data_IF_154857000351
#
_entry.id   IF_154857000351
#
_cell.length_a   1.000
_cell.length_b   1.000
_cell.length_c   1.000
_cell.angle_alpha   90.00
_cell.angle_beta   90.00
_cell.angle_gamma   90.00
#
_symmetry.space_group_name_H-M   'P 1'
#
loop_
_entity.id
_entity.type
_entity.pdbx_description
1 polymer ?
#
# COMPACT_ATOMS: atom_id res chain seq x y z
N UNK A 1 5.19 -16.58 0.90
CA UNK A 1 5.26 -15.16 0.40
C UNK A 1 3.20 -14.97 -0.56
N UNK A 2 3.29 -14.15 -0.86
CA UNK A 2 2.07 -13.74 -1.52
C UNK A 2 2.38 -12.60 -2.22
N UNK A 3 1.80 -12.47 -3.09
CA UNK A 3 1.91 -11.44 -4.51
C UNK A 3 0.45 -10.99 -4.59
N UNK A 4 0.22 -9.77 -4.07
CA UNK A 4 -1.60 -9.28 -4.47
C UNK A 4 -1.26 -8.36 -5.26
N UNK A 5 -1.89 -8.47 -6.64
CA UNK A 5 -2.22 -7.14 -7.27
C UNK A 5 -3.33 -6.28 -7.39
N UNK A 6 -3.57 -5.42 -7.18
CA UNK A 6 -4.99 -4.22 -6.45
C UNK A 6 -4.91 -3.17 -7.71
N UNK A 7 -6.40 -3.08 -8.22
CA UNK A 7 -6.45 -1.61 -9.51
C UNK A 7 -7.73 -0.85 -8.10
N UNK A 8 -6.90 0.34 -8.15
CA UNK A 8 -7.54 1.31 -7.32
C UNK A 8 -8.03 2.32 -8.34
N UNK A 9 -9.29 2.66 -8.18
CA UNK A 9 -9.99 3.76 -8.89
C UNK A 9 -10.25 5.10 -8.45
N UNK A 10 -9.49 6.06 -8.81
CA UNK A 10 -9.59 7.32 -7.84
C UNK A 10 -10.58 7.68 -6.80
N UNK A 11 -10.03 8.07 -5.51
CA UNK A 11 -10.76 8.22 -5.14
C UNK A 11 -11.00 7.37 -3.79
N UNK A 12 -10.72 5.95 -4.62
CA UNK A 12 -10.72 4.47 -3.56
C UNK A 12 -9.58 4.61 -2.64
N UNK A 13 -10.37 4.35 -0.67
CA UNK A 13 -9.93 4.17 -0.02
C UNK A 13 -9.60 2.61 0.75
N UNK A 14 -8.38 2.50 1.01
CA UNK A 14 -8.28 1.16 2.06
C UNK A 14 -8.59 1.82 3.11
N UNK A 15 -9.30 1.23 4.64
CA UNK A 15 -9.41 1.37 5.75
C UNK A 15 -7.67 0.76 6.39
N UNK A 16 -8.00 1.21 7.61
CA UNK A 16 -6.21 0.98 8.58
C UNK A 16 -7.18 -0.81 8.71
N UNK A 17 -6.00 -1.47 8.83
CA UNK A 17 -5.73 -3.17 8.76
C UNK A 17 -4.54 -3.21 9.28
N UNK A 18 -4.45 -4.69 9.76
CA UNK A 18 -3.03 -4.99 10.46
C UNK A 18 -2.62 -6.30 9.63
N UNK A 19 -1.47 -6.52 9.39
CA UNK A 19 -1.26 -7.75 8.37
C UNK A 19 -0.18 -8.42 9.64
N UNK A 20 0.07 -9.88 9.47
CA UNK A 20 0.78 -11.03 10.05
C UNK A 20 2.33 -10.85 9.67
N UNK A 21 2.22 -10.18 8.72
CA UNK A 21 3.57 -10.06 8.37
C UNK A 21 4.34 -9.25 7.87
N UNK A 22 5.44 -8.73 7.31
CA UNK A 22 6.06 -7.46 6.68
C UNK A 22 5.23 -7.75 5.50
N UNK A 23 5.11 -6.77 4.57
CA UNK A 23 4.74 -6.22 3.31
C UNK A 23 5.68 -4.91 2.35
N UNK A 24 5.96 -5.03 1.53
CA UNK A 24 6.02 -4.34 0.59
C UNK A 24 5.33 -4.08 -0.63
N UNK A 25 4.99 -2.30 -0.29
CA UNK A 25 3.92 -1.63 -1.50
C UNK A 25 4.60 -1.32 -2.81
N UNK A 26 4.40 -1.43 -4.07
CA UNK A 26 5.00 -1.41 -5.21
C UNK A 26 4.02 -0.17 -5.59
N UNK A 27 4.09 1.22 -6.27
CA UNK A 27 3.02 1.69 -7.10
C UNK A 27 3.88 1.17 -8.60
N UNK A 28 2.80 0.44 -9.46
CA UNK A 28 3.18 0.22 -11.01
C UNK A 28 2.78 1.17 -11.54
N UNK A 29 1.89 1.66 -11.29
CA UNK A 29 0.52 2.84 -12.40
C UNK A 29 0.07 3.67 -10.91
N UNK A 30 0.01 4.96 -11.19
CA UNK A 30 -0.75 5.88 -10.60
C UNK A 30 -0.13 7.11 -9.74
N UNK A 31 -0.97 7.31 -8.46
CA UNK A 31 -0.58 7.58 -7.18
C UNK A 31 -1.39 7.28 -6.08
N UNK A 32 -0.43 7.13 -4.84
CA UNK A 32 -1.19 6.94 -3.91
C UNK A 32 -0.87 7.57 -2.66
N UNK A 33 -1.80 7.81 -1.73
CA UNK A 33 -1.54 8.53 -0.43
C UNK A 33 -1.30 7.43 1.13
N UNK A 34 -0.40 7.26 1.30
CA UNK A 34 -0.43 5.95 2.42
C UNK A 34 -0.21 6.37 3.49
N UNK A 35 -0.86 6.03 5.27
CA UNK A 35 -0.94 6.62 6.38
C UNK A 35 -0.74 5.67 7.13
N UNK A 36 0.35 5.80 7.83
CA UNK A 36 1.29 4.81 8.86
C UNK A 36 1.30 5.40 10.02
N UNK A 37 1.08 5.05 11.41
CA UNK A 37 1.72 5.36 12.24
C UNK A 37 1.99 7.26 12.08
N UNK A 38 0.63 7.90 11.71
CA UNK A 38 0.76 9.36 12.21
C UNK A 38 1.54 10.21 11.75
N UNK A 39 1.82 9.40 10.45
CA UNK A 39 2.77 9.75 8.64
C UNK A 39 1.96 9.24 7.39
N UNK A 40 1.83 10.84 6.76
CA UNK A 40 1.69 10.24 5.53
C UNK A 40 2.34 10.70 4.22
N UNK A 41 2.65 9.72 3.40
CA UNK A 41 3.28 9.59 2.60
C UNK A 41 2.54 9.37 1.47
N UNK A 42 3.13 10.09 0.10
CA UNK A 42 2.90 9.74 -1.36
C UNK A 42 3.77 8.85 -2.13
N UNK A 43 3.12 7.97 -2.99
CA UNK A 43 4.08 7.28 -3.49
C UNK A 43 3.24 6.91 -5.06
N UNK A 44 4.61 7.38 -5.89
CA UNK A 44 4.21 7.56 -7.14
C UNK A 44 4.63 6.43 -8.06
N UNK A 45 4.34 6.16 -9.17
CA UNK A 45 4.95 5.16 -10.25
C UNK A 45 6.14 4.92 -10.08
N UNK A 46 6.20 3.30 -9.76
CA UNK A 46 8.08 3.14 -9.30
C UNK A 46 8.33 3.10 -8.23
N UNK A 47 7.79 3.83 -7.49
CA UNK A 47 7.99 3.82 -5.86
C UNK A 47 7.76 2.65 -5.23
N UNK A 48 8.59 2.17 -3.99
CA UNK A 48 8.50 1.09 -2.87
C UNK A 48 8.08 1.96 -1.55
N UNK A 49 7.46 1.04 -0.76
CA UNK A 49 7.47 1.65 0.63
C UNK A 49 7.28 -0.26 1.47
N UNK A 50 8.09 -0.59 2.51
CA UNK A 50 8.42 -1.43 3.09
C UNK A 50 7.53 -1.23 4.44
N UNK A 51 6.88 -2.27 4.81
CA UNK A 51 6.32 -1.93 6.27
C UNK A 51 6.28 -3.36 6.96
N UNK A 52 6.58 -2.99 8.46
CA UNK A 52 6.85 -3.93 9.72
C UNK A 52 5.21 -4.25 9.90
N UNK A 53 5.32 -5.94 10.12
CA UNK A 53 3.98 -6.37 10.64
C UNK A 53 3.42 -5.54 12.51
N UNK A 54 2.37 -5.66 11.73
CA UNK A 54 1.39 -5.32 13.25
C UNK A 54 1.43 -3.37 12.98
N UNK A 55 1.91 -3.00 12.38
CA UNK A 55 1.53 -1.23 11.99
C UNK A 55 -0.08 -1.29 11.46
N UNK A 56 -0.76 -0.49 11.61
CA UNK A 56 -2.02 -0.27 10.99
C UNK A 56 -1.54 1.08 9.60
N UNK A 57 -2.49 0.80 8.79
CA UNK A 57 -2.12 1.66 7.96
C UNK A 57 -3.30 1.52 6.64
N UNK A 58 -3.71 2.57 6.41
CA UNK A 58 -4.28 3.17 5.25
C UNK A 58 -3.66 3.65 4.07
N UNK A 59 -4.68 3.06 2.69
CA UNK A 59 -4.15 3.36 1.63
C UNK A 59 -5.42 4.86 0.60
N UNK A 60 -5.04 5.64 -0.04
CA UNK A 60 -6.19 6.35 -0.77
C UNK A 60 -5.62 6.58 -2.18
N UNK A 61 -6.08 6.34 -2.99
CA UNK A 61 -5.72 6.52 -4.08
C UNK A 61 -6.00 7.68 -4.75
N UNK A 62 -4.85 8.39 -5.47
CA UNK A 62 -5.45 10.12 -5.69
C UNK A 62 -5.59 9.65 -7.27
N UNK A 63 -5.05 9.04 -7.97
CA UNK A 63 -5.29 9.22 -9.03
C UNK A 63 -5.91 7.13 -9.44
N UNK A 64 -6.33 7.00 -10.99
CA UNK A 64 -6.62 5.48 -11.25
C UNK A 64 -4.86 4.92 -11.15
N UNK A 65 -4.85 3.69 -10.24
CA UNK A 65 -3.49 3.29 -9.51
C UNK A 65 -3.78 1.56 -9.65
N UNK A 66 -2.61 0.88 -9.51
CA UNK A 66 -2.15 -0.16 -9.66
C UNK A 66 -1.31 -0.51 -8.86
N UNK A 67 -1.40 -1.03 -7.56
CA UNK A 67 -0.26 -1.37 -6.58
C UNK A 67 0.07 -2.73 -6.76
N UNK A 68 1.19 -3.26 -6.40
CA UNK A 68 1.61 -4.74 -6.33
C UNK A 68 2.40 -5.00 -4.80
N UNK A 69 1.18 -5.79 -3.78
CA UNK A 69 1.71 -6.15 -2.58
C UNK A 69 2.05 -7.26 -2.99
N UNK A 70 3.51 -7.43 -1.84
CA UNK A 70 4.12 -8.24 -1.51
C UNK A 70 4.29 -8.69 -0.01
N UNK A 71 3.40 -9.99 0.22
CA UNK A 71 3.38 -10.08 1.77
C UNK A 71 4.15 -11.36 2.19
N UNK A 72 4.99 -11.19 3.14
CA UNK A 72 6.23 -12.54 3.61
C UNK A 72 5.30 -13.00 4.88
N UNK A 73 5.46 -14.63 4.45
CA UNK A 73 4.75 -14.79 6.22
C UNK A 73 5.77 -15.78 6.60
N UNK A 74 5.81 -15.85 7.90
CA UNK A 74 7.04 -16.51 8.50
C UNK A 74 6.20 -17.76 9.41
#
# INVERSE_FOLDING_TARGET
MELVRLVLARGKKIPNHKLLGPITVHCIKGKIEFTAIGATQKLKKDELLHLMPAEPHSVKAIENTVILLTIIFK
#
